data_IF_529229441440
#
_entry.id   IF_529229441440
#
_cell.length_a   1.000
_cell.length_b   1.000
_cell.length_c   1.000
_cell.angle_alpha   90.00
_cell.angle_beta   90.00
_cell.angle_gamma   90.00
#
_symmetry.space_group_name_H-M   'P 1'
#
loop_
_entity.id
_entity.type
_entity.pdbx_description
1 polymer ?
#
# COMPACT_ATOMS: atom_id res chain seq x y z
N UNK A 1 -18.81 31.61 34.23
CA UNK A 1 -17.91 30.43 33.67
C UNK A 1 -18.88 30.08 32.07
N UNK A 2 -18.13 29.87 30.94
CA UNK A 2 -18.28 29.44 30.18
C UNK A 2 -17.53 28.18 30.22
N UNK A 3 -18.15 26.74 29.87
CA UNK A 3 -17.96 25.70 29.78
C UNK A 3 -18.08 25.30 28.01
N UNK A 4 -16.42 25.58 27.51
CA UNK A 4 -16.63 25.38 25.85
C UNK A 4 -16.34 23.65 25.82
N UNK A 5 -16.71 22.98 24.64
CA UNK A 5 -17.39 21.96 24.59
C UNK A 5 -16.10 21.13 24.28
N UNK A 6 -15.63 20.22 24.80
CA UNK A 6 -14.57 19.41 24.57
C UNK A 6 -14.93 18.52 23.29
N UNK A 7 -14.16 18.76 22.45
CA UNK A 7 -14.00 17.99 20.76
C UNK A 7 -13.83 16.62 21.98
N UNK A 8 -14.37 15.07 22.29
CA UNK A 8 -14.05 14.62 22.12
C UNK A 8 -13.62 13.34 20.89
N UNK A 9 -12.47 14.05 20.34
CA UNK A 9 -11.60 13.02 19.17
C UNK A 9 -11.78 11.97 20.48
N UNK A 10 -12.27 10.57 19.61
CA UNK A 10 -12.14 9.35 20.47
C UNK A 10 -10.28 8.74 20.86
N UNK A 11 -9.94 9.34 21.32
CA UNK A 11 -8.05 9.51 21.82
C UNK A 11 -7.78 7.76 22.16
N UNK A 12 -7.82 7.01 21.69
CA UNK A 12 -6.85 5.62 22.36
C UNK A 12 -5.54 5.28 22.65
N UNK A 13 -5.43 5.19 23.71
CA UNK A 13 -3.61 4.93 23.65
C UNK A 13 -3.57 3.72 22.69
N UNK A 14 -2.40 4.20 22.23
CA UNK A 14 -1.87 2.92 21.35
C UNK A 14 -0.13 3.10 21.32
N UNK A 15 0.15 1.80 21.59
CA UNK A 15 1.81 1.67 21.23
C UNK A 15 1.85 1.78 19.30
N UNK A 16 3.11 2.90 19.71
CA UNK A 16 3.88 3.35 18.19
C UNK A 16 5.44 2.84 18.13
N UNK A 17 5.06 2.04 16.92
CA UNK A 17 6.86 1.08 17.44
C UNK A 17 7.78 2.21 16.15
N UNK A 18 9.18 2.63 16.62
CA UNK A 18 9.76 2.89 15.97
C UNK A 18 11.35 1.77 15.95
N UNK A 19 12.33 1.96 14.79
CA UNK A 19 13.31 1.16 14.58
C UNK A 19 14.29 1.13 15.83
N UNK A 20 13.92 2.22 16.87
CA UNK A 20 15.00 2.39 18.21
C UNK A 20 14.55 2.09 19.10
N UNK A 21 13.10 2.01 19.18
CA UNK A 21 11.94 1.98 20.67
C UNK A 21 10.67 1.88 20.15
N UNK A 22 9.41 2.15 21.05
CA UNK A 22 8.45 2.38 20.77
C UNK A 22 7.73 3.83 21.58
N UNK A 23 6.67 4.29 21.35
CA UNK A 23 6.18 5.27 22.17
C UNK A 23 5.10 4.88 22.46
N UNK A 24 4.57 4.80 23.52
CA UNK A 24 2.83 5.03 23.91
C UNK A 24 2.08 6.52 23.90
N UNK A 25 1.14 6.44 22.78
CA UNK A 25 0.61 7.95 22.74
C UNK A 25 -1.30 7.64 22.64
N UNK A 26 -1.90 8.95 22.77
CA UNK A 26 -3.15 9.15 22.45
C UNK A 26 -3.24 9.29 21.07
N UNK A 27 -3.60 8.45 20.00
CA UNK A 27 -3.99 8.82 18.58
C UNK A 27 -5.39 8.85 18.34
N UNK A 28 -5.71 9.42 17.42
CA UNK A 28 -7.15 9.34 17.07
C UNK A 28 -7.31 8.03 15.84
N UNK A 29 -8.49 7.40 15.45
CA UNK A 29 -8.87 6.67 14.34
C UNK A 29 -8.27 6.73 13.37
N UNK A 30 -8.33 8.12 12.53
CA UNK A 30 -7.37 8.49 11.77
C UNK A 30 -5.64 8.29 11.61
N UNK A 31 -5.14 8.44 12.74
CA UNK A 31 -3.65 8.29 13.09
C UNK A 31 -3.46 7.38 13.05
N UNK A 32 -4.77 6.33 13.73
CA UNK A 32 -4.19 4.89 13.93
C UNK A 32 -4.42 4.27 12.47
N UNK A 33 -4.95 4.47 11.43
CA UNK A 33 -5.17 4.22 9.89
C UNK A 33 -3.79 4.47 9.46
N UNK A 34 -3.67 5.91 9.41
CA UNK A 34 -2.27 6.17 8.82
C UNK A 34 -1.07 5.11 9.44
N UNK A 35 -0.76 5.01 10.43
CA UNK A 35 0.22 4.26 11.47
C UNK A 35 -0.14 2.35 11.11
N UNK A 36 -1.04 2.07 10.60
CA UNK A 36 -1.07 0.83 10.17
C UNK A 36 -0.71 0.59 8.85
N UNK A 37 0.55 -0.05 8.67
CA UNK A 37 1.07 -0.61 7.53
C UNK A 37 0.84 -1.86 7.02
N UNK A 38 -0.46 -2.75 7.39
CA UNK A 38 -0.81 -3.63 7.17
C UNK A 38 -0.14 -5.23 8.17
N UNK A 39 0.17 -4.61 9.11
CA UNK A 39 0.54 -5.82 10.26
C UNK A 39 -0.59 -5.42 11.75
N UNK A 40 -0.14 -5.40 12.73
CA UNK A 40 -0.92 -5.94 13.83
C UNK A 40 -0.20 -4.97 14.68
N UNK A 41 0.86 -4.42 14.82
CA UNK A 41 2.07 -3.18 14.70
C UNK A 41 1.80 -2.01 13.81
N UNK A 42 1.51 -0.70 14.91
CA UNK A 42 1.24 0.47 14.12
C UNK A 42 2.51 1.37 14.39
N UNK A 43 2.77 2.04 13.40
CA UNK A 43 4.41 2.64 12.96
C UNK A 43 4.33 3.86 13.41
N UNK A 44 4.84 4.92 13.97
CA UNK A 44 5.69 6.61 13.99
C UNK A 44 5.76 7.11 12.52
N UNK A 45 6.14 6.00 11.49
CA UNK A 45 6.87 6.53 10.64
C UNK A 45 5.54 6.87 9.46
N UNK A 46 4.27 6.02 9.63
CA UNK A 46 3.64 6.52 9.21
C UNK A 46 2.60 7.33 9.52
N UNK A 47 1.95 7.76 10.96
CA UNK A 47 1.53 8.62 11.72
C UNK A 47 2.00 9.71 11.51
N UNK A 48 3.91 9.63 11.87
CA UNK A 48 4.18 11.88 11.79
C UNK A 48 4.34 11.72 13.03
N UNK A 49 4.33 13.35 13.26
CA UNK A 49 4.02 14.16 14.31
C UNK A 49 3.16 14.57 15.33
N UNK A 50 3.42 13.19 16.52
CA UNK A 50 2.20 13.89 17.47
C UNK A 50 2.90 14.39 18.52
N UNK A 51 1.79 15.63 19.07
CA UNK A 51 2.08 17.00 19.87
C UNK A 51 2.37 16.00 21.22
N UNK A 52 3.09 16.88 22.06
CA UNK A 52 4.10 16.25 23.04
C UNK A 52 2.73 15.69 24.27
N UNK A 53 1.96 16.17 24.53
CA UNK A 53 0.71 16.21 25.16
C UNK A 53 -0.06 14.96 25.16
N UNK A 54 0.00 14.29 23.55
CA UNK A 54 -0.61 13.28 23.80
C UNK A 54 0.51 11.85 23.97
N UNK A 55 1.66 12.17 24.31
CA UNK A 55 2.96 11.18 24.19
C UNK A 55 3.39 10.80 25.93
N UNK A 56 2.51 9.84 26.50
CA UNK A 56 2.57 8.84 27.74
C UNK A 56 3.79 8.09 28.20
N UNK A 57 4.42 7.86 27.23
CA UNK A 57 6.08 7.12 28.01
C UNK A 57 6.18 6.56 26.49
N UNK A 58 8.18 5.99 26.63
CA UNK A 58 8.60 5.82 25.57
C UNK A 58 9.58 5.03 26.15
N UNK A 59 9.97 3.95 25.19
CA UNK A 59 10.92 3.21 25.42
C UNK A 59 12.05 3.24 24.28
N UNK A 60 12.94 3.06 24.67
CA UNK A 60 14.52 3.21 23.80
C UNK A 60 15.21 1.68 24.04
N UNK A 61 15.11 1.23 22.58
CA UNK A 61 16.36 0.01 22.40
C UNK A 61 17.68 0.26 22.58
N UNK A 62 18.48 1.25 22.79
CA UNK A 62 19.83 1.51 23.34
C UNK A 62 20.12 1.45 24.47
N UNK A 63 19.02 2.39 25.39
CA UNK A 63 19.04 2.48 26.87
C UNK A 63 18.30 1.18 27.91
N UNK A 64 17.46 0.22 26.93
CA UNK A 64 16.72 -1.23 27.18
C UNK A 64 15.82 -0.68 28.95
N UNK A 65 15.07 0.38 29.07
CA UNK A 65 14.17 1.18 29.25
C UNK A 65 13.56 1.94 28.78
N UNK A 66 12.15 1.54 29.63
CA UNK A 66 10.81 3.07 29.84
C UNK A 66 11.31 4.17 30.26
N UNK A 67 10.89 5.26 29.79
CA UNK A 67 10.43 6.47 30.17
C UNK A 67 9.27 6.99 29.89
N UNK A 68 8.84 7.82 31.32
CA UNK A 68 7.48 8.75 31.26
C UNK A 68 7.92 10.27 30.60
N UNK A 69 6.18 10.33 30.20
CA UNK A 69 6.07 11.55 29.24
C UNK A 69 6.96 11.36 27.92
N UNK A 70 7.09 12.45 26.68
CA UNK A 70 7.24 12.45 25.58
C UNK A 70 9.04 12.18 25.47
N UNK A 71 9.85 11.56 24.23
CA UNK A 71 11.30 11.76 24.17
C UNK A 71 11.01 13.05 23.61
N UNK A 72 12.43 13.66 22.85
CA UNK A 72 12.76 14.97 22.12
C UNK A 72 12.17 15.02 20.56
N UNK A 73 11.08 15.62 20.16
CA UNK A 73 11.19 15.61 19.08
C UNK A 73 12.32 16.96 18.06
N UNK A 74 12.20 16.30 17.23
CA UNK A 74 13.49 17.41 16.14
C UNK A 74 12.88 17.06 14.76
N UNK A 75 12.59 18.32 14.57
CA UNK A 75 11.91 18.29 13.01
C UNK A 75 11.87 19.77 12.17
N UNK A 76 12.30 19.21 10.90
CA UNK A 76 12.71 20.48 10.05
C UNK A 76 11.61 20.09 8.91
N UNK A 77 11.42 21.47 7.82
CA UNK A 77 10.49 21.35 6.86
C UNK A 77 11.61 21.51 5.54
N UNK A 78 11.90 20.74 4.89
CA UNK A 78 12.42 20.97 3.71
C UNK A 78 11.49 21.72 2.29
N UNK A 79 10.48 21.26 1.96
CA UNK A 79 9.97 21.29 0.83
C UNK A 79 10.55 21.11 -0.24
N UNK A 80 10.95 19.86 -0.14
CA UNK A 80 11.86 19.31 -1.21
C UNK A 80 11.04 18.76 -2.52
N UNK A 81 10.95 19.08 -3.44
CA UNK A 81 9.87 18.43 -4.40
C UNK A 81 10.94 17.15 -5.23
N UNK A 82 10.13 16.22 -4.99
CA UNK A 82 10.83 14.81 -5.30
C UNK A 82 10.62 14.15 -6.50
N UNK A 83 9.34 14.89 -7.04
CA UNK A 83 9.15 15.04 -8.35
C UNK A 83 7.16 14.01 -8.65
N UNK A 84 6.69 13.93 -9.72
CA UNK A 84 5.53 13.50 -9.30
C UNK A 84 4.40 14.09 -8.53
N UNK A 85 4.76 15.42 -9.00
CA UNK A 85 3.85 16.30 -7.60
C UNK A 85 3.91 16.18 -6.17
N UNK A 86 4.81 14.99 -5.68
CA UNK A 86 5.00 14.76 -4.13
C UNK A 86 5.94 15.65 -3.60
N UNK A 87 5.55 16.46 -2.56
CA UNK A 87 6.29 17.21 -2.09
C UNK A 87 6.83 16.94 -0.55
N UNK A 88 8.24 16.22 -0.47
CA UNK A 88 8.87 15.98 1.43
C UNK A 88 8.32 17.64 1.72
N UNK A 89 7.64 17.23 2.62
CA UNK A 89 6.89 18.79 3.80
C UNK A 89 7.80 18.73 4.83
N UNK A 90 7.70 17.66 5.63
CA UNK A 90 8.05 17.94 7.07
C UNK A 90 9.16 16.28 7.26
N UNK A 91 10.02 16.28 8.14
CA UNK A 91 10.52 15.26 8.68
C UNK A 91 11.04 15.69 9.68
N UNK A 92 11.12 14.28 10.35
CA UNK A 92 11.49 14.74 12.07
C UNK A 92 11.95 12.89 12.98
N UNK A 93 12.23 13.36 13.62
CA UNK A 93 12.86 11.78 14.65
C UNK A 93 12.58 12.29 15.99
N UNK A 94 11.87 11.49 16.46
CA UNK A 94 11.72 11.38 18.09
C UNK A 94 13.03 10.74 18.49
N UNK A 95 13.72 11.29 19.38
CA UNK A 95 14.85 11.23 20.47
C UNK A 95 14.84 10.91 22.04
N UNK A 96 15.84 9.96 22.33
CA UNK A 96 15.57 9.58 23.43
C UNK A 96 16.21 10.79 24.58
N UNK A 97 15.53 11.09 25.52
CA UNK A 97 16.27 12.21 26.61
C UNK A 97 17.46 11.86 27.22
N UNK A 98 17.87 10.91 27.55
CA UNK A 98 18.94 10.18 28.34
C UNK A 98 20.20 10.10 27.05
N UNK A 99 20.13 9.08 26.11
CA UNK A 99 21.43 8.95 25.28
C UNK A 99 21.00 9.12 23.87
N UNK A 100 20.06 10.35 23.66
CA UNK A 100 20.52 11.08 22.13
C UNK A 100 19.71 10.11 20.76
N UNK A 101 19.81 9.12 21.09
CA UNK A 101 19.60 7.93 20.40
C UNK A 101 18.12 7.72 19.74
N UNK A 102 17.80 7.92 18.38
CA UNK A 102 16.34 7.84 17.42
C UNK A 102 16.00 6.43 17.84
N UNK A 103 14.71 7.25 18.48
CA UNK A 103 13.62 6.22 18.55
C UNK A 103 13.02 5.99 17.33
N UNK A 104 12.36 7.04 16.70
CA UNK A 104 11.72 6.46 15.48
C UNK A 104 11.96 8.15 14.58
N UNK A 105 12.00 7.68 13.41
CA UNK A 105 12.04 8.86 12.04
C UNK A 105 10.57 8.75 11.22
N UNK A 106 10.00 10.40 11.07
CA UNK A 106 8.95 10.29 10.39
C UNK A 106 8.80 11.37 9.09
N UNK A 107 8.55 10.42 7.93
CA UNK A 107 8.39 11.79 6.95
C UNK A 107 6.82 12.22 6.73
N UNK A 108 6.57 13.35 6.23
CA UNK A 108 5.16 13.84 5.88
C UNK A 108 5.42 14.61 4.32
N UNK A 109 4.75 14.13 3.46
CA UNK A 109 4.71 14.10 1.73
C UNK A 109 3.33 15.30 2.45
N UNK A 110 2.97 16.12 1.04
CA UNK A 110 2.01 16.82 0.81
C UNK A 110 2.23 15.87 -0.86
N UNK A 111 0.81 15.64 -0.96
CA UNK A 111 0.69 15.13 -2.39
C UNK A 111 -0.78 16.38 -2.69
N UNK A 112 -1.22 16.44 -4.12
CA UNK A 112 -1.83 17.24 -4.34
C UNK A 112 -2.91 17.14 -4.44
N UNK A 113 -3.73 16.18 -3.26
CA UNK A 113 -4.99 15.84 -2.46
C UNK A 113 -5.20 15.58 -1.04
N UNK A 114 -4.79 16.81 -0.53
CA UNK A 114 -5.67 17.14 0.96
C UNK A 114 -5.29 18.37 1.18
N UNK A 115 -6.11 19.52 0.97
CA UNK A 115 -5.41 21.24 1.07
C UNK A 115 -6.83 21.24 1.64
N UNK A 116 -6.82 21.16 3.42
CA UNK A 116 -7.42 21.76 4.41
C UNK A 116 -7.16 23.59 3.78
N UNK A 117 -8.00 24.47 4.36
CA UNK A 117 -8.27 25.10 4.05
C UNK A 117 -6.91 26.57 4.62
N UNK A 118 -6.23 26.98 4.11
CA UNK A 118 -5.86 28.09 5.01
C UNK A 118 -6.42 30.02 4.49
N UNK A 119 -6.70 30.27 5.29
CA UNK A 119 -7.28 31.86 5.50
C UNK A 119 -6.23 32.64 5.24
N UNK A 120 -6.22 33.88 4.30
CA UNK A 120 -5.58 34.69 4.12
C UNK A 120 -3.90 35.13 4.23
N UNK A 121 -3.68 36.71 3.95
CA UNK A 121 -4.50 37.56 3.62
C UNK A 121 -3.80 38.14 1.87
N UNK A 122 -5.00 38.60 1.61
CA UNK A 122 -5.24 40.31 0.65
C UNK A 122 -3.64 41.14 0.21
N UNK A 123 -3.71 41.35 -1.52
CA UNK A 123 -3.22 42.07 -2.16
C UNK A 123 -1.92 42.60 -2.08
N UNK A 124 -1.54 42.75 -3.60
CA UNK A 124 -0.23 43.59 -4.57
C UNK A 124 -0.62 43.42 -5.61
N UNK A 125 -0.63 44.84 -6.00
CA UNK A 125 -1.05 45.47 -7.90
C UNK A 125 0.08 45.80 -8.18
N UNK A 126 0.58 46.12 -9.53
CA UNK A 126 0.04 46.01 -10.89
C UNK A 126 1.37 45.56 -11.76
N UNK A 127 1.26 44.83 -12.66
CA UNK A 127 2.12 45.30 -14.41
C UNK A 127 2.37 44.37 -15.33
N UNK A 128 1.99 44.15 -16.22
CA UNK A 128 1.90 43.03 -17.64
C UNK A 128 3.35 44.12 -18.50
N UNK A 129 3.62 44.35 -19.59
CA UNK A 129 3.66 43.00 -20.72
C UNK A 129 4.89 42.57 -21.87
N UNK A 130 4.90 41.29 -21.91
CA UNK A 130 5.17 40.86 -23.39
C UNK A 130 6.35 41.17 -24.15
N UNK A 131 7.33 40.11 -24.49
CA UNK A 131 7.19 39.84 -26.10
C UNK A 131 7.46 38.15 -26.72
N UNK A 132 7.12 38.22 -27.69
CA UNK A 132 7.02 37.37 -28.73
C UNK A 132 8.15 37.03 -29.98
N UNK A 133 8.30 35.65 -30.17
CA UNK A 133 8.37 35.29 -31.54
C UNK A 133 9.99 34.30 -31.53
N UNK A 134 9.96 33.18 -31.55
CA UNK A 134 9.71 33.27 -33.59
C UNK A 134 9.41 31.32 -33.76
N UNK A 135 8.61 31.02 -34.51
CA UNK A 135 8.53 29.86 -35.15
C UNK A 135 9.25 29.10 -36.25
N UNK A 136 9.57 27.87 -36.61
CA UNK A 136 10.00 26.93 -37.31
C UNK A 136 9.83 25.52 -36.83
N UNK A 137 9.16 24.97 -37.92
CA UNK A 137 8.37 23.43 -37.95
C UNK A 137 10.18 22.43 -38.32
N UNK A 138 9.96 21.46 -38.01
CA UNK A 138 10.05 19.94 -38.57
C UNK A 138 9.86 18.84 -37.85
N UNK A 139 9.32 17.86 -39.26
CA UNK A 139 9.09 16.03 -38.81
C UNK A 139 10.18 15.51 -37.89
N UNK A 140 8.93 14.80 -37.37
CA UNK A 140 9.17 13.54 -36.90
C UNK A 140 9.96 12.52 -37.30
N UNK A 141 10.49 11.89 -36.15
CA UNK A 141 10.53 10.27 -36.11
C UNK A 141 10.74 10.30 -34.43
N UNK A 142 10.23 9.29 -34.30
CA UNK A 142 10.00 8.56 -32.46
C UNK A 142 11.52 7.61 -32.25
N UNK A 143 11.76 7.97 -31.23
CA UNK A 143 12.57 6.81 -30.51
C UNK A 143 12.11 6.67 -29.08
N UNK A 144 11.54 5.66 -28.69
CA UNK A 144 10.93 5.88 -27.51
C UNK A 144 12.14 4.87 -26.33
N UNK A 145 12.88 5.54 -25.64
CA UNK A 145 13.83 5.14 -24.72
C UNK A 145 13.15 4.21 -23.81
N UNK A 146 13.52 2.75 -23.48
CA UNK A 146 12.64 2.06 -22.53
C UNK A 146 13.23 2.03 -21.25
N UNK A 147 13.05 2.89 -20.27
CA UNK A 147 13.44 2.75 -19.21
C UNK A 147 12.47 1.17 -18.28
N UNK A 148 13.22 0.80 -17.57
CA UNK A 148 12.09 -0.16 -16.83
C UNK A 148 11.28 0.23 -15.78
N UNK A 149 9.75 -0.52 -15.65
CA UNK A 149 8.97 0.25 -14.77
C UNK A 149 9.28 0.14 -13.56
N UNK A 150 9.45 1.37 -12.44
CA UNK A 150 9.72 1.47 -11.27
C UNK A 150 8.21 0.50 -10.88
N UNK A 151 9.07 0.09 -9.53
CA UNK A 151 8.24 -0.75 -8.42
C UNK A 151 6.87 0.06 -7.52
N UNK A 152 6.02 0.49 -8.68
CA UNK A 152 4.62 0.67 -8.13
C UNK A 152 3.99 -0.21 -7.10
N UNK A 153 4.17 0.50 -5.16
CA UNK A 153 3.77 -0.15 -4.53
C UNK A 153 2.17 -0.29 -4.78
N UNK A 154 1.07 -0.93 -4.49
CA UNK A 154 -0.43 -0.19 -4.82
C UNK A 154 -0.66 -0.94 -2.75
N UNK A 155 -0.56 0.72 -2.58
CA UNK A 155 -1.22 1.21 -1.21
C UNK A 155 -2.62 1.82 -1.42
N UNK A 156 -3.49 1.60 -0.80
CA UNK A 156 -4.88 1.69 -0.60
C UNK A 156 -5.38 2.43 -1.99
N UNK A 157 -5.90 1.88 -2.58
CA UNK A 157 -6.89 2.11 -3.09
C UNK A 157 -7.76 1.28 -3.87
N UNK A 158 -8.89 0.63 -3.13
CA UNK A 158 -9.52 -0.84 -3.71
C UNK A 158 -10.34 -0.79 -5.50
N UNK A 159 -9.80 0.41 -5.62
CA UNK A 159 -9.87 0.85 -7.25
C UNK A 159 -8.39 0.90 -7.90
N UNK A 160 -8.03 -1.11 -8.31
CA UNK A 160 -6.89 -0.66 -9.20
C UNK A 160 -7.45 -0.57 -10.69
N UNK A 161 -6.74 0.84 -11.13
CA UNK A 161 -6.89 0.63 -13.20
C UNK A 161 -6.33 -0.30 -13.63
N UNK A 162 -7.02 -0.32 -14.77
CA UNK A 162 -7.21 -2.01 -16.03
C UNK A 162 -5.27 -1.33 -16.20
N UNK A 163 -5.37 0.27 -16.64
CA UNK A 163 -4.13 0.18 -17.27
C UNK A 163 -2.88 0.00 -16.83
N UNK A 164 -3.07 0.11 -15.48
CA UNK A 164 -1.77 0.11 -14.53
C UNK A 164 -1.55 -1.97 -14.47
N UNK A 165 -2.32 -2.53 -14.89
CA UNK A 165 -2.43 -3.82 -14.90
C UNK A 165 -0.99 -4.64 -16.29
N UNK A 166 -1.34 -3.19 -16.94
CA UNK A 166 -0.08 -3.62 -18.16
C UNK A 166 1.59 -3.42 -17.40
N UNK A 167 2.13 -4.53 -17.84
CA UNK A 167 3.51 -4.46 -17.31
C UNK A 167 3.89 -5.09 -16.53
N UNK A 168 2.49 -5.34 -15.33
CA UNK A 168 3.17 -6.30 -13.99
C UNK A 168 3.32 -7.55 -14.03
N UNK A 169 4.26 -8.09 -13.40
CA UNK A 169 4.43 -9.68 -13.56
C UNK A 169 3.87 -10.11 -12.91
N UNK A 170 3.07 -11.70 -13.78
CA UNK A 170 2.25 -12.56 -13.34
C UNK A 170 2.83 -13.77 -12.91
N UNK A 171 2.61 -14.77 -11.73
CA UNK A 171 3.13 -15.79 -11.35
C UNK A 171 1.98 -16.60 -11.27
N UNK A 172 1.88 -18.53 -11.37
CA UNK A 172 1.44 -19.40 -10.88
C UNK A 172 1.12 -19.67 -9.26
N UNK A 173 0.64 -20.76 -9.21
CA UNK A 173 0.61 -21.14 -7.65
C UNK A 173 1.66 -21.49 -7.22
N UNK A 174 2.30 -22.06 -8.16
CA UNK A 174 4.16 -22.68 -8.09
C UNK A 174 5.05 -21.60 -8.10
N UNK A 175 4.90 -20.63 -7.72
CA UNK A 175 5.56 -19.32 -7.74
C UNK A 175 6.41 -19.37 -8.85
N UNK A 176 6.03 -19.54 -9.89
CA UNK A 176 7.04 -19.58 -11.36
C UNK A 176 6.40 -18.38 -11.89
N UNK A 177 7.01 -17.16 -12.72
CA UNK A 177 6.98 -16.34 -13.36
C UNK A 177 6.30 -16.73 -14.74
N UNK A 178 5.09 -16.19 -14.68
CA UNK A 178 4.67 -17.04 -16.34
C UNK A 178 5.22 -15.93 -17.23
N UNK A 179 5.66 -14.29 -16.87
CA UNK A 179 5.36 -13.07 -17.68
C UNK A 179 4.98 -12.25 -16.87
N UNK A 180 5.38 -10.94 -17.85
CA UNK A 180 4.87 -9.74 -17.38
C UNK A 180 3.28 -9.42 -18.35
N UNK A 181 2.52 -9.47 -18.09
CA UNK A 181 1.39 -8.54 -18.69
C UNK A 181 1.48 -8.07 -19.73
N UNK A 182 0.69 -8.01 -21.02
CA UNK A 182 0.95 -7.53 -22.44
C UNK A 182 -0.45 -6.61 -22.61
N UNK A 183 -1.49 -6.87 -22.32
CA UNK A 183 -2.45 -6.21 -23.02
C UNK A 183 -3.25 -6.79 -21.71
N UNK A 184 -4.78 -5.69 -21.60
CA UNK A 184 -6.19 -6.38 -20.76
C UNK A 184 -7.41 -5.88 -22.22
N UNK A 185 -7.79 -7.42 -22.56
CA UNK A 185 -9.05 -7.12 -23.42
C UNK A 185 -10.49 -7.85 -23.34
N UNK A 186 -11.32 -7.25 -23.76
CA UNK A 186 -12.77 -8.04 -23.55
C UNK A 186 -12.77 -9.48 -24.75
N UNK A 187 -12.84 -10.41 -24.37
CA UNK A 187 -13.47 -11.71 -25.01
C UNK A 187 -14.35 -11.83 -25.29
N UNK A 188 -14.91 -12.39 -26.61
CA UNK A 188 -16.33 -12.85 -26.46
C UNK A 188 -16.23 -14.23 -26.29
N UNK A 189 -16.82 -15.18 -25.47
CA UNK A 189 -17.06 -16.41 -25.56
C UNK A 189 -18.32 -16.92 -26.71
N UNK A 190 -18.11 -18.72 -26.37
CA UNK A 190 -19.07 -19.00 -27.39
C UNK A 190 -20.33 -19.09 -26.86
N UNK A 191 -20.90 -18.39 -25.46
CA UNK A 191 -22.60 -18.43 -25.17
C UNK A 191 -22.55 -17.22 -25.55
N UNK A 192 -21.51 -16.16 -26.34
CA UNK A 192 -21.83 -14.88 -26.75
C UNK A 192 -21.50 -13.44 -25.32
N UNK A 193 -21.63 -13.95 -24.54
CA UNK A 193 -20.69 -13.17 -23.29
C UNK A 193 -19.66 -12.76 -23.61
N UNK A 194 -19.84 -11.14 -22.97
CA UNK A 194 -17.87 -10.66 -23.27
C UNK A 194 -17.31 -11.13 -21.56
N UNK A 195 -16.26 -11.46 -21.81
CA UNK A 195 -15.26 -11.69 -20.38
C UNK A 195 -13.84 -10.91 -20.47
N UNK A 196 -13.55 -10.07 -19.53
CA UNK A 196 -11.80 -10.01 -19.39
C UNK A 196 -11.29 -10.70 -19.72
N UNK A 197 -10.42 -10.74 -20.07
CA UNK A 197 -9.17 -11.39 -20.24
C UNK A 197 -7.69 -10.54 -20.26
N UNK A 198 -6.72 -11.00 -19.26
CA UNK A 198 -5.35 -10.46 -19.70
C UNK A 198 -4.56 -11.28 -21.09
N UNK A 199 -3.69 -10.57 -21.58
CA UNK A 199 -2.80 -11.68 -22.42
C UNK A 199 -0.90 -11.70 -22.06
N UNK A 200 -0.67 -12.22 -21.64
CA UNK A 200 1.17 -12.56 -21.39
C UNK A 200 1.88 -13.44 -22.43
N UNK A 201 3.00 -12.81 -22.60
CA UNK A 201 3.52 -13.54 -23.66
C UNK A 201 4.71 -14.52 -23.13
N UNK A 202 4.66 -15.65 -23.81
CA UNK A 202 5.70 -16.69 -22.83
C UNK A 202 6.77 -16.13 -23.53
N UNK A 203 8.00 -16.04 -23.01
CA UNK A 203 9.19 -16.35 -23.57
C UNK A 203 9.49 -17.40 -24.35
N UNK A 204 9.18 -18.73 -24.37
CA UNK A 204 9.62 -19.92 -24.77
C UNK A 204 9.60 -19.81 -26.34
N UNK A 205 8.46 -19.45 -26.75
CA UNK A 205 7.79 -19.77 -28.05
C UNK A 205 6.79 -18.79 -28.93
N UNK A 206 6.86 -17.59 -28.48
CA UNK A 206 5.95 -16.77 -28.73
C UNK A 206 4.95 -17.01 -28.92
N UNK A 207 4.23 -17.86 -28.06
CA UNK A 207 2.81 -17.97 -27.77
C UNK A 207 2.21 -17.06 -26.76
N UNK A 208 1.20 -16.32 -26.37
CA UNK A 208 0.31 -15.69 -25.72
C UNK A 208 -0.39 -16.72 -24.88
N UNK A 209 -0.21 -16.38 -23.71
CA UNK A 209 -1.02 -17.25 -22.62
C UNK A 209 -2.28 -16.10 -22.28
N UNK A 210 -3.47 -16.47 -22.64
CA UNK A 210 -4.65 -15.60 -22.13
C UNK A 210 -5.42 -16.26 -20.97
N UNK A 211 -5.15 -15.12 -19.95
CA UNK A 211 -5.77 -15.60 -18.58
C UNK A 211 -7.20 -15.12 -18.17
N UNK A 212 -8.29 -15.38 -18.23
CA UNK A 212 -9.73 -15.16 -17.98
C UNK A 212 -9.61 -14.69 -16.32
N UNK A 213 -10.23 -13.07 -16.16
CA UNK A 213 -10.41 -12.62 -14.81
C UNK A 213 -10.63 -13.67 -13.62
N UNK A 214 -11.17 -14.44 -13.89
CA UNK A 214 -11.71 -15.54 -13.08
C UNK A 214 -10.84 -16.32 -12.29
N UNK A 215 -9.37 -16.19 -13.27
CA UNK A 215 -8.55 -16.99 -13.09
C UNK A 215 -7.62 -16.25 -12.45
N UNK A 216 -7.03 -15.00 -12.06
CA UNK A 216 -6.74 -14.16 -11.01
C UNK A 216 -7.05 -14.34 -9.79
N UNK A 217 -6.54 -14.89 -8.72
CA UNK A 217 -6.39 -14.83 -6.90
C UNK A 217 -6.34 -13.46 -6.65
N UNK A 218 -5.45 -12.75 -6.97
CA UNK A 218 -5.13 -11.24 -6.43
C UNK A 218 -4.08 -10.75 -7.03
N UNK A 219 -4.63 -9.89 -7.18
CA UNK A 219 -3.49 -8.50 -7.46
C UNK A 219 -3.13 -7.23 -6.55
N UNK A 220 -2.11 -7.25 -6.63
CA UNK A 220 -1.05 -6.30 -5.49
C UNK A 220 0.04 -5.77 -6.35
N UNK A 221 1.44 -5.59 -5.88
CA UNK A 221 2.58 -5.15 -7.01
C UNK A 221 3.10 -6.58 -7.50
N UNK A 222 2.60 -7.62 -7.54
CA UNK A 222 2.21 -8.93 -8.86
C UNK A 222 0.71 -9.38 -8.79
N UNK A 223 0.71 -9.77 -10.19
CA UNK A 223 -0.14 -11.00 -10.05
C UNK A 223 -0.49 -12.19 -9.69
N UNK A 224 -0.69 -12.82 -9.41
CA UNK A 224 -1.37 -14.48 -8.80
C UNK A 224 -2.33 -14.85 -9.64
N UNK A 225 -1.85 -16.33 -9.86
CA UNK A 225 -2.83 -16.76 -10.98
C UNK A 225 -3.48 -18.07 -10.08
N UNK A 226 -5.08 -18.53 -10.51
CA UNK A 226 -4.94 -19.53 -9.49
C UNK A 226 -5.22 -20.86 -10.52
N UNK A 227 -4.82 -22.08 -10.44
CA UNK A 227 -4.74 -23.23 -10.75
C UNK A 227 -6.02 -23.79 -11.46
N UNK A 228 -6.20 -23.24 -12.94
CA UNK A 228 -7.18 -23.94 -13.33
C UNK A 228 -7.41 -25.41 -13.72
N UNK A 229 -7.29 -26.47 -12.87
CA UNK A 229 -6.95 -27.50 -12.82
C UNK A 229 -8.29 -28.31 -11.15
N UNK A 230 -9.70 -27.56 -11.33
CA UNK A 230 -10.17 -28.06 -10.35
C UNK A 230 -12.48 -27.73 -10.94
N UNK A 231 -12.09 -27.65 -12.24
CA UNK A 231 -13.64 -28.19 -12.75
C UNK A 231 -14.19 -28.91 -13.23
N UNK A 232 -13.85 -30.15 -11.99
CA UNK A 232 -14.38 -31.77 -11.91
C UNK A 232 -14.89 -31.45 -10.54
N UNK A 233 -16.14 -32.02 -10.43
CA UNK A 233 -16.47 -32.39 -8.94
C UNK A 233 -16.47 -34.27 -8.31
N UNK A 234 -14.84 -34.43 -8.23
CA UNK A 234 -14.53 -35.55 -7.28
C UNK A 234 -14.51 -35.39 -6.08
N UNK A 235 -15.76 -36.23 -5.44
CA UNK A 235 -15.99 -35.62 -3.57
C UNK A 235 -15.66 -36.43 -2.77
N UNK A 236 -14.25 -36.63 -3.33
CA UNK A 236 -12.98 -37.21 -2.48
C UNK A 236 -12.16 -36.44 -1.34
N UNK A 237 -12.36 -36.85 -0.24
CA UNK A 237 -11.67 -36.00 0.95
C UNK A 237 -12.53 -34.51 1.91
N UNK A 238 -13.54 -35.02 1.41
CA UNK A 238 -14.57 -34.39 2.08
C UNK A 238 -14.86 -34.31 3.43
N UNK A 239 -14.75 -33.55 4.75
CA UNK A 239 -15.10 -34.29 6.41
C UNK A 239 -16.20 -34.16 6.70
N UNK A 240 -16.77 -35.78 7.11
CA UNK A 240 -18.39 -35.86 7.45
C UNK A 240 -18.79 -35.26 8.60
N UNK A 241 -18.06 -34.13 9.57
CA UNK A 241 -18.21 -33.87 10.27
C UNK A 241 -18.24 -32.24 10.55
N UNK A 242 -17.40 -31.69 10.18
CA UNK A 242 -17.06 -30.03 9.94
C UNK A 242 -17.47 -29.85 8.05
N UNK A 243 -17.89 -30.46 7.34
CA UNK A 243 -17.72 -30.08 5.65
C UNK A 243 -16.79 -30.00 5.08
N UNK A 244 -15.16 -29.60 5.65
CA UNK A 244 -14.14 -29.23 5.12
C UNK A 244 -13.33 -30.02 4.36
N UNK A 245 -12.75 -29.32 3.11
CA UNK A 245 -12.47 -30.40 2.07
C UNK A 245 -11.12 -30.22 2.35
N UNK A 246 -10.75 -31.59 2.23
CA UNK A 246 -9.06 -32.02 2.50
C UNK A 246 -8.52 -32.16 1.37
N UNK A 247 -7.24 -32.73 1.38
CA UNK A 247 -6.66 -33.48 -0.12
C UNK A 247 -7.43 -35.10 0.30
N UNK A 248 -6.81 -35.48 -0.75
CA UNK A 248 -7.57 -36.65 -1.42
C UNK A 248 -7.12 -37.98 -0.78
N UNK A 249 -5.69 -38.35 -0.49
CA UNK A 249 -5.51 -38.87 0.38
C UNK A 249 -5.52 -38.49 2.37
N UNK A 250 -6.09 -37.26 2.46
CA UNK A 250 -6.37 -37.26 4.09
C UNK A 250 -6.66 -38.31 5.06
N UNK A 251 -6.21 -38.98 5.91
CA UNK A 251 -6.56 -39.80 6.59
C UNK A 251 -7.50 -39.03 7.94
N UNK A 252 -6.69 -37.96 7.90
CA UNK A 252 -7.57 -37.05 9.31
C UNK A 252 -8.03 -35.60 8.84
N UNK A 253 -9.27 -34.67 9.20
CA UNK A 253 -8.68 -33.59 8.73
C UNK A 253 -8.86 -32.07 9.26
N UNK A 254 -7.83 -31.50 8.42
CA UNK A 254 -7.08 -30.09 8.96
C UNK A 254 -8.12 -29.91 9.84
N UNK A 255 -8.71 -29.36 9.99
CA UNK A 255 -10.16 -28.35 10.44
C UNK A 255 -9.76 -29.29 11.91
N UNK A 256 -10.91 -30.24 11.62
CA UNK A 256 -11.19 -30.47 13.41
C UNK A 256 -10.66 -32.07 13.38
N UNK A 257 -10.03 -32.43 13.54
CA UNK A 257 -9.09 -33.41 13.47
C UNK A 257 -9.26 -34.89 13.41
N UNK A 258 -10.57 -35.01 13.21
CA UNK A 258 -11.70 -36.29 13.19
C UNK A 258 -11.04 -37.25 11.99
N UNK A 259 -11.04 -38.33 11.72
CA UNK A 259 -10.74 -39.23 10.85
C UNK A 259 -11.86 -39.30 9.53
N UNK A 260 -11.28 -39.25 8.48
CA UNK A 260 -11.73 -39.56 7.11
C UNK A 260 -12.08 -40.69 6.77
N UNK A 261 -13.56 -41.28 6.67
CA UNK A 261 -13.77 -42.48 6.28
C UNK A 261 -13.88 -42.48 4.74
N UNK A 262 -12.44 -42.44 3.86
CA UNK A 262 -12.16 -42.84 2.23
C UNK A 262 -13.25 -44.39 2.38
N UNK A 263 -14.21 -44.97 2.14
CA UNK A 263 -14.80 -46.06 1.13
C UNK A 263 -14.97 -46.09 -0.17
#
# INVERSE_FOLDING_TARGET
>A
MMEDQGQNQDLREKKLRGSGGYVLAHVTDEEQKKGNLGGPELFLAGIGRLPSDRLVKYHCNKCDKDYEGPPNISFEKPNEDLGEGVTLFEKGEYKCNTCKSIIAQYRKFDAPEDSEPREGPKTAEISSPAKVSNIKNNDKISKTTINPPSSTSIAQNDFISIQSLVGMPAYDCDAMLIGNVQEIGLKRTSKGKMEINLKIPKKSNNQNIEVTWKNISKIGDIILLENSESSQPTQQGKCSHCDFQNENDAVFCSECGKKINNE
#
